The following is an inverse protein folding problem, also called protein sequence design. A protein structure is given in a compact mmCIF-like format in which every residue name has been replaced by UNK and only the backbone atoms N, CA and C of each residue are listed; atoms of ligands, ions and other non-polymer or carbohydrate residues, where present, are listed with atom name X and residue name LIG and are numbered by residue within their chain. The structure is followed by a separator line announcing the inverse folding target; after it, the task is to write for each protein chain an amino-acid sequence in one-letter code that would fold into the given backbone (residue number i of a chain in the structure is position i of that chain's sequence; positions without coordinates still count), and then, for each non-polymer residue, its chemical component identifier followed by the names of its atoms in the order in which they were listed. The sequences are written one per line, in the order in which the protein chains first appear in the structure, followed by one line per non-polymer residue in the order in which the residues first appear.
data_IF_533807913490
#
_entry.id   IF_533807913490
#
_cell.length_a   1.000
_cell.length_b   1.000
_cell.length_c   1.000
_cell.angle_alpha   90.00
_cell.angle_beta   90.00
_cell.angle_gamma   90.00
#
_symmetry.space_group_name_H-M   'P 1'
#
loop_
_entity.id
_entity.type
_entity.pdbx_description
1 polymer ?
#
# COMPACT_ATOMS: atom_id res chain seq x y z
N UNK A 1 -47.93 -10.87 36.67
CA UNK A 1 -47.71 -10.29 35.05
C UNK A 1 -46.65 -9.44 35.08
N UNK A 2 -45.45 -9.61 35.08
CA UNK A 2 -44.77 -8.59 35.10
C UNK A 2 -44.52 -8.18 33.34
N UNK A 3 -44.82 -7.17 32.67
CA UNK A 3 -44.21 -7.47 31.05
C UNK A 3 -43.58 -6.56 30.71
N UNK A 4 -42.56 -7.41 29.73
CA UNK A 4 -41.34 -7.10 29.25
C UNK A 4 -41.03 -5.91 29.26
N UNK A 5 -39.79 -5.06 29.47
CA UNK A 5 -39.50 -4.13 28.91
C UNK A 5 -39.62 -3.84 27.52
N UNK A 6 -40.25 -2.97 27.27
CA UNK A 6 -40.61 -2.36 25.55
C UNK A 6 -39.35 -2.03 25.51
N UNK A 7 -38.66 -2.50 24.21
CA UNK A 7 -38.00 -2.46 23.54
C UNK A 7 -37.85 -1.90 23.11
N UNK A 8 -37.27 -0.06 23.37
CA UNK A 8 -37.06 1.06 22.55
C UNK A 8 -36.86 0.69 20.72
N UNK A 9 -38.01 1.71 19.93
CA UNK A 9 -37.30 1.34 18.83
C UNK A 9 -35.70 2.01 18.28
N UNK A 10 -35.19 0.68 17.75
CA UNK A 10 -33.87 1.66 17.17
C UNK A 10 -33.61 2.88 16.31
N UNK A 11 -32.85 3.75 17.09
CA UNK A 11 -32.46 4.77 16.53
C UNK A 11 -32.16 5.07 15.33
N UNK A 12 -32.78 5.58 14.30
CA UNK A 12 -31.89 5.89 12.87
C UNK A 12 -31.23 7.09 13.28
N UNK A 13 -29.57 6.78 12.39
CA UNK A 13 -28.94 7.39 12.31
C UNK A 13 -28.69 8.03 10.73
N UNK A 14 -27.51 8.91 10.35
CA UNK A 14 -27.19 9.28 9.15
C UNK A 14 -26.55 8.42 8.34
N UNK A 15 -27.06 8.67 7.16
CA UNK A 15 -26.10 7.59 6.60
C UNK A 15 -24.56 7.87 6.15
N UNK A 16 -24.34 8.57 6.74
CA UNK A 16 -22.62 9.19 6.83
C UNK A 16 -22.60 10.18 7.65
N UNK A 17 -21.15 10.74 8.19
CA UNK A 17 -21.08 12.15 8.43
C UNK A 17 -20.58 13.02 7.29
N UNK A 18 -21.27 14.06 7.60
CA UNK A 18 -21.47 15.02 6.80
C UNK A 18 -20.21 16.42 7.37
N UNK A 19 -19.91 15.87 8.24
CA UNK A 19 -18.40 17.41 9.07
C UNK A 19 -17.04 16.39 8.80
N UNK A 20 -17.25 14.62 8.46
CA UNK A 20 -16.13 14.35 8.65
C UNK A 20 -15.16 15.08 7.20
N UNK A 21 -16.06 15.09 6.02
CA UNK A 21 -14.96 15.54 5.19
C UNK A 21 -14.20 17.11 5.60
N UNK A 22 -15.23 18.28 6.17
CA UNK A 22 -14.25 19.13 6.81
C UNK A 22 -13.49 19.10 7.79
N UNK A 23 -13.23 17.87 8.51
CA UNK A 23 -12.67 17.62 9.53
C UNK A 23 -11.02 17.00 9.10
N UNK A 24 -11.11 16.06 8.48
CA UNK A 24 -10.08 16.67 7.44
C UNK A 24 -9.49 17.08 6.67
N UNK A 25 -10.19 17.95 5.97
CA UNK A 25 -9.51 19.25 5.88
C UNK A 25 -9.09 19.90 6.39
N UNK A 26 -9.38 20.33 7.64
CA UNK A 26 -8.76 20.90 8.69
C UNK A 26 -7.12 20.49 9.05
N UNK A 27 -7.78 19.16 9.52
CA UNK A 27 -5.92 18.32 9.49
C UNK A 27 -4.88 18.23 8.64
N UNK A 28 -5.56 18.36 7.19
CA UNK A 28 -4.73 18.46 6.36
C UNK A 28 -4.09 19.79 6.14
N UNK A 29 -4.81 20.81 6.45
CA UNK A 29 -4.38 22.37 6.86
C UNK A 29 -2.93 22.61 7.92
N UNK A 30 -3.32 22.03 9.08
CA UNK A 30 -2.68 22.00 9.72
C UNK A 30 -1.21 21.37 9.89
N UNK A 31 -0.41 22.08 10.30
CA UNK A 31 1.48 21.70 9.85
C UNK A 31 2.00 21.77 11.20
N UNK A 32 1.41 22.39 12.31
CA UNK A 32 1.87 21.84 13.56
C UNK A 32 0.15 20.73 14.67
N UNK A 33 1.40 19.94 15.08
CA UNK A 33 0.49 19.39 15.77
C UNK A 33 0.17 19.72 17.06
N UNK A 34 -1.40 19.64 17.37
CA UNK A 34 -1.47 19.87 19.04
C UNK A 34 -2.14 18.52 19.44
N UNK A 35 -1.56 18.42 20.71
CA UNK A 35 -1.61 17.33 22.04
C UNK A 35 0.08 16.62 22.50
N UNK A 36 0.03 15.49 22.38
CA UNK A 36 0.71 14.88 23.36
C UNK A 36 2.29 14.59 22.85
N UNK A 37 2.39 15.14 21.51
CA UNK A 37 3.67 14.62 20.20
C UNK A 37 3.62 16.47 20.21
N UNK A 38 2.93 17.45 20.34
CA UNK A 38 3.35 19.08 19.82
C UNK A 38 4.69 19.24 20.22
N UNK A 39 5.47 18.59 20.78
CA UNK A 39 6.73 19.02 21.04
C UNK A 39 7.94 18.49 19.57
N UNK A 40 7.08 17.75 19.29
CA UNK A 40 7.75 17.06 18.06
C UNK A 40 7.75 17.60 16.58
N UNK A 41 8.35 18.66 16.34
CA UNK A 41 8.53 18.87 15.05
C UNK A 41 8.44 18.13 13.72
N UNK A 42 7.33 18.12 12.79
CA UNK A 42 7.20 17.75 11.66
C UNK A 42 8.92 17.32 10.87
N UNK A 43 9.90 18.22 11.24
CA UNK A 43 11.03 18.02 10.18
C UNK A 43 12.11 17.58 11.14
N UNK A 44 11.74 16.78 12.70
CA UNK A 44 12.38 15.90 13.52
C UNK A 44 12.38 14.71 13.47
N UNK A 45 11.19 14.20 12.36
CA UNK A 45 10.97 13.10 12.66
C UNK A 45 11.65 12.15 11.72
N UNK A 46 11.93 12.11 10.72
CA UNK A 46 13.22 11.33 10.04
C UNK A 46 14.54 11.16 11.10
N UNK A 47 14.35 11.89 11.65
CA UNK A 47 16.15 12.20 12.75
C UNK A 47 15.37 11.54 13.14
N UNK A 48 13.92 10.98 14.37
CA UNK A 48 14.04 10.19 15.31
C UNK A 48 13.85 8.81 14.02
N UNK A 49 13.21 8.69 13.47
CA UNK A 49 13.46 7.10 12.95
C UNK A 49 15.09 6.89 12.51
N UNK A 50 15.81 7.75 12.48
CA UNK A 50 17.33 7.50 12.17
C UNK A 50 17.79 7.03 13.20
N UNK A 51 17.33 7.74 14.50
CA UNK A 51 17.96 7.75 15.86
C UNK A 51 17.44 6.24 16.33
N UNK A 52 16.53 5.98 16.18
CA UNK A 52 15.64 4.82 16.54
C UNK A 52 16.42 3.73 15.73
N UNK A 53 16.71 3.33 14.93
CA UNK A 53 17.32 2.37 13.87
C UNK A 53 18.46 1.71 14.25
N UNK A 54 19.25 3.52 14.68
CA UNK A 54 20.67 3.44 15.01
C UNK A 54 20.89 2.54 16.88
N UNK A 55 19.74 2.97 17.45
CA UNK A 55 19.80 2.85 18.94
C UNK A 55 19.09 1.38 19.19
N UNK A 56 18.63 0.75 18.31
CA UNK A 56 17.57 -0.40 18.65
C UNK A 56 18.26 -1.74 18.08
N UNK A 57 19.19 -1.87 17.69
CA UNK A 57 20.62 -2.60 17.70
C UNK A 57 19.80 -4.12 16.68
N UNK A 58 19.38 -3.26 15.69
CA UNK A 58 18.84 -3.81 14.41
C UNK A 58 19.82 -4.48 13.32
N UNK A 59 20.28 -5.80 12.86
CA UNK A 59 21.17 -6.37 12.05
C UNK A 59 19.99 -7.16 11.45
N UNK A 60 20.57 -7.30 10.00
CA UNK A 60 19.80 -8.06 9.13
C UNK A 60 20.79 -8.25 7.98
N UNK A 61 21.54 -9.53 7.91
CA UNK A 61 22.63 -9.77 7.11
C UNK A 61 21.46 -11.05 6.10
N UNK A 62 22.03 -11.21 4.99
CA UNK A 62 21.48 -11.97 4.27
C UNK A 62 22.10 -13.88 4.53
N UNK A 63 21.18 -14.63 4.76
CA UNK A 63 22.02 -15.89 4.87
C UNK A 63 21.02 -16.93 3.94
N UNK A 64 22.19 -17.69 3.80
CA UNK A 64 21.53 -19.11 2.71
C UNK A 64 20.42 -19.33 2.56
N UNK A 65 19.44 -20.23 2.03
CA UNK A 65 17.83 -20.41 2.08
C UNK A 65 18.11 -21.56 2.81
N UNK A 66 18.95 -22.42 2.59
CA UNK A 66 18.96 -23.55 3.54
C UNK A 66 19.32 -23.81 5.13
N UNK A 67 19.84 -22.27 5.34
CA UNK A 67 20.23 -21.93 6.77
C UNK A 67 18.78 -20.72 7.24
N UNK A 68 17.82 -20.73 6.87
CA UNK A 68 16.64 -20.04 7.14
C UNK A 68 15.66 -21.11 8.83
N UNK A 69 16.15 -20.97 9.96
CA UNK A 69 15.35 -21.51 11.16
C UNK A 69 13.81 -21.47 11.16
N UNK A 70 12.89 -22.30 10.77
CA UNK A 70 11.88 -22.78 10.91
C UNK A 70 11.10 -22.77 9.50
N UNK A 71 11.74 -22.59 8.20
CA UNK A 71 11.60 -22.51 7.00
C UNK A 71 12.33 -23.52 5.78
N UNK A 72 11.50 -23.95 5.27
CA UNK A 72 11.65 -25.21 4.82
C UNK A 72 11.37 -25.13 3.30
N UNK A 73 12.01 -25.93 2.16
CA UNK A 73 11.26 -26.61 1.03
C UNK A 73 10.61 -27.51 0.99
N UNK A 74 9.38 -27.43 1.14
CA UNK A 74 8.12 -28.95 0.85
C UNK A 74 8.27 -29.69 -0.33
N UNK A 75 8.79 -31.14 0.41
CA UNK A 75 8.78 -32.55 -0.40
C UNK A 75 8.10 -32.66 -1.63
N UNK A 76 8.36 -33.10 -2.91
CA UNK A 76 7.15 -32.63 -3.69
C UNK A 76 6.80 -31.34 -4.69
N UNK A 77 6.18 -30.32 -4.11
CA UNK A 77 5.99 -29.17 -4.47
C UNK A 77 6.84 -28.01 -4.53
N UNK A 78 7.99 -28.25 -3.38
CA UNK A 78 9.35 -27.16 -3.67
C UNK A 78 8.92 -25.80 -3.38
N UNK A 79 7.90 -25.75 -2.49
CA UNK A 79 7.22 -24.60 -2.21
C UNK A 79 8.26 -24.01 -0.63
N UNK A 80 8.50 -22.78 -0.81
CA UNK A 80 9.31 -22.40 0.95
C UNK A 80 8.31 -21.78 1.81
N UNK A 81 8.35 -22.59 3.24
CA UNK A 81 6.91 -22.48 4.22
C UNK A 81 7.61 -22.61 5.28
N UNK A 82 6.70 -22.01 6.31
CA UNK A 82 7.34 -21.84 7.39
C UNK A 82 7.01 -23.39 8.09
N UNK A 83 7.61 -23.47 8.60
CA UNK A 83 6.99 -25.21 9.40
C UNK A 83 6.05 -25.03 10.46
N UNK A 84 5.73 -24.39 10.83
CA UNK A 84 4.55 -24.34 11.66
C UNK A 84 3.25 -23.66 10.59
N UNK A 85 2.81 -23.55 9.34
CA UNK A 85 2.06 -23.29 8.11
C UNK A 85 1.59 -22.06 8.43
N UNK A 86 2.15 -21.31 9.31
CA UNK A 86 2.13 -19.44 9.36
C UNK A 86 2.61 -18.95 8.61
N UNK A 87 2.71 -17.23 9.13
CA UNK A 87 3.06 -16.12 7.93
C UNK A 87 2.37 -16.32 6.21
N UNK A 88 3.64 -16.69 5.93
CA UNK A 88 3.40 -16.90 4.35
C UNK A 88 3.94 -18.23 3.79
N UNK A 89 3.82 -18.26 2.23
CA UNK A 89 4.38 -19.29 1.53
C UNK A 89 4.86 -18.42 0.57
N UNK A 90 6.14 -19.06 -0.19
CA UNK A 90 6.53 -19.01 -1.20
C UNK A 90 6.47 -19.88 -2.55
N UNK A 91 5.60 -19.62 -3.19
CA UNK A 91 4.77 -20.67 -4.27
C UNK A 91 5.16 -20.75 -5.76
N UNK A 92 4.86 -21.42 -6.61
CA UNK A 92 4.61 -20.84 -7.98
C UNK A 92 3.26 -20.40 -8.76
N UNK A 93 3.24 -19.28 -9.19
CA UNK A 93 2.46 -18.92 -10.33
C UNK A 93 2.50 -19.32 -11.42
N UNK A 94 1.26 -19.73 -11.84
CA UNK A 94 1.16 -19.50 -13.37
C UNK A 94 0.30 -18.56 -13.92
N UNK A 95 0.80 -17.68 -15.08
CA UNK A 95 -0.70 -16.55 -15.06
C UNK A 95 -0.58 -16.53 -16.84
N UNK A 96 -1.63 -16.18 -17.70
CA UNK A 96 -2.06 -16.63 -18.78
C UNK A 96 -2.89 -15.61 -19.19
N UNK A 97 -2.28 -14.24 -20.30
CA UNK A 97 -3.22 -12.97 -20.75
C UNK A 97 -3.90 -13.17 -22.00
N UNK A 98 -4.92 -13.69 -22.09
CA UNK A 98 -5.86 -14.05 -23.17
C UNK A 98 -5.75 -12.49 -24.05
N UNK A 99 -6.07 -12.88 -25.79
CA UNK A 99 -6.55 -11.52 -26.59
C UNK A 99 -5.96 -12.05 -27.81
N UNK A 100 -5.56 -11.07 -28.76
CA UNK A 100 -5.10 -10.97 -30.03
C UNK A 100 -3.52 -11.56 -30.28
N UNK A 101 -2.73 -11.65 -28.98
CA UNK A 101 -1.48 -12.39 -28.86
C UNK A 101 -1.35 -12.71 -27.55
N UNK A 102 -1.66 -14.38 -27.30
CA UNK A 102 -2.19 -14.46 -26.25
C UNK A 102 0.10 -14.70 -25.60
N UNK A 103 -0.36 -14.19 -24.31
CA UNK A 103 1.01 -14.91 -23.74
C UNK A 103 0.76 -15.04 -21.97
N UNK A 104 1.87 -16.09 -21.87
CA UNK A 104 1.72 -16.39 -20.04
C UNK A 104 3.41 -16.30 -19.49
N UNK A 105 3.61 -16.34 -18.75
CA UNK A 105 4.69 -16.19 -17.61
C UNK A 105 4.24 -17.01 -16.20
N UNK A 106 5.35 -17.54 -16.03
CA UNK A 106 5.76 -18.47 -14.40
C UNK A 106 6.41 -17.61 -13.52
N UNK A 107 6.33 -17.49 -12.84
CA UNK A 107 6.96 -16.57 -11.21
C UNK A 107 7.17 -17.27 -9.70
N UNK A 108 7.96 -17.11 -9.21
CA UNK A 108 7.57 -17.55 -8.03
C UNK A 108 6.37 -16.22 -7.10
N UNK A 109 5.49 -16.80 -6.05
CA UNK A 109 4.68 -15.63 -5.70
C UNK A 109 4.40 -16.31 -4.51
N UNK A 110 4.47 -15.00 -3.12
CA UNK A 110 3.78 -14.66 -1.89
C UNK A 110 2.49 -15.20 -1.71
N UNK A 111 2.19 -16.64 -1.17
CA UNK A 111 0.96 -16.67 -1.14
C UNK A 111 0.46 -16.45 0.88
N UNK A 112 -0.49 -15.78 0.71
CA UNK A 112 0.04 -15.35 2.78
C UNK A 112 -2.34 -15.22 2.30
N UNK A 113 -3.12 -16.27 2.85
CA UNK A 113 -4.47 -16.03 2.33
C UNK A 113 -5.46 -15.61 3.84
N UNK A 114 -4.28 -15.50 4.65
CA UNK A 114 -4.39 -14.31 5.89
C UNK A 114 -5.22 -12.79 5.53
N UNK A 115 -6.03 -12.34 5.89
CA UNK A 115 -6.13 -11.11 6.04
C UNK A 115 -5.68 -10.38 7.45
N UNK A 116 -4.64 -9.12 7.31
CA UNK A 116 -4.11 -8.58 8.41
C UNK A 116 -5.12 -7.56 8.76
N UNK A 117 -4.42 -6.56 9.92
CA UNK A 117 -5.40 -5.72 9.74
C UNK A 117 -4.15 -4.50 9.45
N UNK A 118 -4.46 -3.53 9.32
CA UNK A 118 -4.04 -1.77 9.03
C UNK A 118 -4.17 -0.80 9.91
N UNK A 119 -4.40 -0.84 10.65
CA UNK A 119 -5.53 0.12 11.66
C UNK A 119 -4.80 1.45 12.21
N UNK A 120 -5.14 2.79 11.81
CA UNK A 120 -4.61 3.65 12.34
C UNK A 120 -6.09 4.48 12.83
N UNK A 121 -5.46 5.04 14.16
CA UNK A 121 -5.57 5.18 15.33
C UNK A 121 -6.07 6.88 15.32
N UNK A 122 -7.28 7.62 14.65
CA UNK A 122 -7.69 8.93 14.58
C UNK A 122 -7.87 9.59 16.75
N UNK A 123 -7.44 10.39 16.28
CA UNK A 123 -8.50 11.55 18.00
C UNK A 123 -8.22 12.87 17.56
N UNK A 124 -9.23 13.74 17.94
CA UNK A 124 -9.14 14.80 18.00
C UNK A 124 -8.06 15.45 19.12
N UNK A 125 -7.40 16.51 18.85
CA UNK A 125 -6.88 17.36 19.73
C UNK A 125 -7.07 18.84 19.14
N UNK A 126 -7.23 19.75 20.12
CA UNK A 126 -7.91 21.09 19.99
C UNK A 126 -8.96 21.30 18.57
N UNK A 127 -9.63 20.61 18.28
CA UNK A 127 -10.55 20.30 17.40
C UNK A 127 -9.79 19.81 15.63
N UNK A 128 -8.42 19.42 16.07
CA UNK A 128 -7.48 18.97 14.69
C UNK A 128 -7.93 17.52 14.75
N UNK A 129 -8.28 16.55 13.55
CA UNK A 129 -8.02 15.30 13.98
C UNK A 129 -6.10 14.94 13.67
N UNK A 130 -5.80 14.11 14.78
CA UNK A 130 -4.32 13.64 14.54
C UNK A 130 -4.30 12.02 14.55
N UNK A 131 -3.55 11.41 14.15
CA UNK A 131 -3.26 10.28 13.81
C UNK A 131 -1.87 9.40 14.53
N UNK A 132 -2.02 8.30 15.15
CA UNK A 132 -1.18 7.94 15.84
C UNK A 132 -0.36 6.69 15.04
N UNK A 133 0.82 7.35 14.21
CA UNK A 133 2.02 6.90 14.03
C UNK A 133 2.81 5.65 14.61
N UNK A 134 3.31 4.89 14.00
CA UNK A 134 4.10 3.96 14.77
C UNK A 134 5.38 3.68 13.96
N UNK A 135 6.89 4.02 14.26
CA UNK A 135 7.93 4.05 14.11
C UNK A 135 8.23 2.63 14.60
N UNK A 136 8.40 2.09 12.89
CA UNK A 136 8.09 0.55 12.85
C UNK A 136 9.25 0.25 12.31
N UNK A 137 10.15 -1.02 12.76
CA UNK A 137 11.49 -1.69 12.29
C UNK A 137 10.71 -2.98 11.54
N UNK A 138 11.22 -3.03 10.49
CA UNK A 138 10.51 -3.75 9.72
C UNK A 138 12.71 -4.24 8.87
N UNK A 139 12.39 -5.86 8.70
CA UNK A 139 13.66 -5.81 8.09
C UNK A 139 14.13 -5.70 6.61
N UNK A 140 13.21 -5.69 5.74
CA UNK A 140 13.30 -5.31 4.58
C UNK A 140 13.33 -4.01 4.15
N UNK A 141 12.89 -2.89 5.18
CA UNK A 141 12.91 -1.63 5.31
C UNK A 141 14.36 -0.47 5.19
N UNK A 142 14.68 -0.07 3.99
CA UNK A 142 15.49 0.52 3.76
C UNK A 142 16.17 1.51 4.47
N UNK A 143 15.55 2.22 5.59
CA UNK A 143 16.40 2.55 6.59
C UNK A 143 15.81 2.09 7.71
N UNK A 144 15.62 0.59 7.68
CA UNK A 144 15.24 -0.38 8.68
C UNK A 144 13.68 0.61 9.55
N UNK A 145 13.71 1.37 9.98
CA UNK A 145 12.54 2.16 10.92
C UNK A 145 11.55 3.16 9.87
N UNK A 146 10.22 2.67 9.48
CA UNK A 146 9.39 4.11 8.69
C UNK A 146 8.37 4.01 9.62
N UNK A 147 7.42 5.08 9.23
CA UNK A 147 6.42 5.57 10.12
C UNK A 147 5.07 4.20 9.49
N UNK A 148 4.47 3.37 10.37
CA UNK A 148 3.73 2.38 10.08
C UNK A 148 2.11 3.08 10.66
N UNK A 149 1.02 2.63 10.31
CA UNK A 149 -0.15 2.77 11.05
C UNK A 149 -0.09 2.26 12.78
N UNK A 150 -1.14 2.57 13.48
CA UNK A 150 -0.92 2.09 14.68
C UNK A 150 -0.78 0.79 14.89
N UNK A 151 -1.68 -0.09 14.28
CA UNK A 151 -1.52 -1.31 13.96
C UNK A 151 -1.08 -2.11 13.06
N UNK A 152 0.53 -3.05 13.10
CA UNK A 152 0.09 -3.78 11.67
C UNK A 152 0.23 -4.97 12.20
N UNK A 153 -0.94 -5.44 12.22
CA UNK A 153 -0.94 -7.21 12.59
C UNK A 153 -1.43 -8.45 11.51
N UNK A 154 -0.65 -9.37 11.44
CA UNK A 154 -1.76 -10.21 10.32
C UNK A 154 -2.80 -10.91 11.71
N UNK A 155 -3.68 -11.97 10.93
CA UNK A 155 -4.56 -12.89 12.20
C UNK A 155 -3.94 -13.90 13.30
N UNK A 156 -2.76 -14.29 12.54
CA UNK A 156 -2.12 -15.26 13.36
C UNK A 156 -1.61 -14.29 14.44
N UNK A 157 -0.87 -13.41 14.10
CA UNK A 157 -0.58 -12.37 15.34
C UNK A 157 -1.77 -12.15 16.45
N UNK A 158 -2.88 -11.25 15.68
CA UNK A 158 -3.71 -11.06 17.00
C UNK A 158 -4.88 -11.69 17.39
N UNK A 159 -5.08 -13.01 16.93
CA UNK A 159 -6.04 -14.02 17.71
C UNK A 159 -5.06 -15.17 18.87
N UNK A 160 -4.09 -14.83 19.22
CA UNK A 160 -3.25 -15.02 20.76
C UNK A 160 -2.90 -16.31 20.09
N UNK A 161 -2.85 -16.78 19.14
CA UNK A 161 -2.39 -18.41 18.84
C UNK A 161 -1.15 -18.98 19.38
N UNK A 162 -0.08 -17.34 19.26
CA UNK A 162 1.28 -17.17 19.69
C UNK A 162 1.00 -17.06 21.46
N UNK A 163 1.43 -17.07 22.27
CA UNK A 163 1.57 -17.14 23.51
C UNK A 163 2.79 -15.33 23.31
N UNK A 164 2.65 -14.70 22.53
CA UNK A 164 3.16 -13.36 22.35
C UNK A 164 2.35 -12.40 23.22
N UNK A 165 3.36 -11.17 23.60
CA UNK A 165 2.60 -10.35 24.15
C UNK A 165 1.75 -9.68 23.22
N UNK A 166 0.58 -8.99 23.86
CA UNK A 166 -0.62 -7.77 23.21
C UNK A 166 -0.28 -7.13 22.19
N UNK A 167 -0.53 -7.18 20.76
CA UNK A 167 -0.10 -6.09 19.68
C UNK A 167 -1.05 -4.86 20.63
N UNK A 168 0.19 -3.73 20.51
CA UNK A 168 -0.54 -2.72 21.18
C UNK A 168 -1.67 -1.73 20.69
N UNK A 169 -2.54 -1.33 21.31
CA UNK A 169 -3.73 -0.47 20.37
C UNK A 169 -5.17 -1.17 19.72
N UNK A 170 -4.71 -2.64 19.95
CA UNK A 170 -5.92 -3.51 18.99
C UNK A 170 -7.27 -3.46 19.37
N UNK A 171 -7.15 -3.07 20.62
CA UNK A 171 -8.55 -3.45 21.05
C UNK A 171 -9.58 -2.06 20.33
N UNK A 172 -8.63 -0.73 19.73
CA UNK A 172 -9.38 -0.10 19.28
C UNK A 172 -9.88 -0.39 17.24
N UNK A 173 -9.53 -0.93 17.03
CA UNK A 173 -9.71 -1.85 15.39
C UNK A 173 -10.46 -3.05 15.49
N UNK A 174 -10.36 -4.12 17.12
CA UNK A 174 -11.49 -5.43 17.45
C UNK A 174 -12.50 -5.37 18.50
N UNK A 175 -13.74 -6.06 18.44
CA UNK A 175 -14.67 -6.15 19.72
C UNK A 175 -15.46 -5.32 19.72
N UNK A 176 -15.90 -5.26 20.72
CA UNK A 176 -17.12 -4.17 21.13
C UNK A 176 -16.55 -2.82 21.96
N UNK A 177 -15.28 -2.76 22.05
CA UNK A 177 -14.69 -1.76 22.50
C UNK A 177 -14.30 -0.26 21.17
N UNK A 178 -14.47 -0.90 20.08
CA UNK A 178 -13.92 -0.47 18.52
C UNK A 178 -14.30 0.90 18.95
N UNK A 179 -13.93 2.20 18.54
CA UNK A 179 -14.05 3.22 18.58
C UNK A 179 -15.49 3.68 17.32
N UNK A 180 -15.35 4.57 16.94
CA UNK A 180 -16.17 5.14 15.60
C UNK A 180 -15.49 4.96 14.66
N UNK A 181 -15.37 3.97 13.34
CA UNK A 181 -14.79 3.73 12.29
C UNK A 181 -15.08 5.05 11.31
N UNK A 182 -14.49 5.40 10.71
CA UNK A 182 -14.22 6.41 9.58
C UNK A 182 -14.00 6.24 8.39
N UNK A 183 -13.11 4.73 8.27
CA UNK A 183 -12.96 4.14 6.73
C UNK A 183 -12.81 2.47 7.30
N UNK A 184 -13.26 1.17 6.63
CA UNK A 184 -13.10 0.16 6.70
C UNK A 184 -13.34 -0.83 6.23
N UNK A 185 -12.05 -1.13 5.27
CA UNK A 185 -12.31 -1.73 3.72
C UNK A 185 -11.39 -3.01 3.11
N UNK A 186 -11.43 -4.02 2.89
CA UNK A 186 -10.68 -4.87 2.14
C UNK A 186 -9.90 -4.21 0.93
N UNK A 187 -8.04 -3.93 1.14
CA UNK A 187 -7.61 -3.30 -0.35
C UNK A 187 -6.42 -4.63 -0.36
N UNK A 188 -6.37 -4.78 -1.88
CA UNK A 188 -5.64 -5.56 -2.39
C UNK A 188 -4.16 -4.97 -2.25
N UNK A 189 -3.15 -6.12 -2.18
CA UNK A 189 -1.35 -6.09 -1.92
C UNK A 189 -0.86 -5.62 -3.33
N UNK A 190 0.61 -6.04 -3.52
CA UNK A 190 0.78 -5.57 -4.91
C UNK A 190 0.39 -7.27 -5.76
N UNK A 191 0.34 -7.10 -6.66
CA UNK A 191 -0.56 -8.22 -8.10
C UNK A 191 0.78 -8.96 -8.31
N UNK A 192 2.07 -8.03 -8.47
CA UNK A 192 3.19 -8.61 -9.29
C UNK A 192 3.96 -9.82 -8.05
N UNK A 193 3.73 -9.55 -6.80
CA UNK A 193 4.43 -10.51 -5.99
C UNK A 193 3.40 -11.05 -4.81
N UNK A 194 2.22 -10.37 -4.59
CA UNK A 194 1.11 -11.62 -3.73
C UNK A 194 0.07 -12.32 -4.91
N UNK A 195 -0.11 -13.36 -4.12
CA UNK A 195 -1.31 -14.20 -5.07
C UNK A 195 -2.66 -13.78 -4.17
N UNK A 196 -3.47 -13.02 -4.72
CA UNK A 196 -4.80 -12.84 -4.16
C UNK A 196 -5.01 -12.22 -2.74
N UNK A 197 -3.97 -11.33 -2.31
CA UNK A 197 -3.44 -10.51 -1.09
C UNK A 197 -4.08 -9.35 -0.49
N UNK A 198 -5.15 -9.81 -0.02
CA UNK A 198 -5.69 -8.73 0.83
C UNK A 198 -5.66 -8.18 2.24
N UNK A 199 -5.83 -6.61 2.62
CA UNK A 199 -5.33 -6.18 4.06
C UNK A 199 -6.45 -5.41 4.33
N UNK A 200 -6.97 -5.36 5.56
CA UNK A 200 -7.98 -4.73 5.98
C UNK A 200 -7.51 -3.35 6.28
N UNK A 201 -7.62 -2.35 5.94
CA UNK A 201 -7.39 -1.03 5.89
C UNK A 201 -8.71 -0.33 6.63
N UNK A 202 -8.30 0.51 8.04
CA UNK A 202 -9.22 1.14 8.98
C UNK A 202 -8.56 2.22 9.46
N UNK A 203 -9.38 3.15 9.62
CA UNK A 203 -9.50 4.09 10.32
C UNK A 203 -10.20 4.23 11.34
N UNK A 204 -9.92 4.38 12.85
CA UNK A 204 -10.70 4.40 13.89
C UNK A 204 -10.47 5.62 14.60
N UNK A 205 -11.69 6.36 15.29
CA UNK A 205 -11.76 7.33 15.66
C UNK A 205 -12.01 6.99 17.20
N UNK A 206 -11.34 7.67 18.15
CA UNK A 206 -11.54 7.41 19.34
C UNK A 206 -11.30 8.93 20.51
N UNK A 207 -12.54 8.69 21.20
CA UNK A 207 -12.11 10.42 22.49
C UNK A 207 -11.68 9.91 23.43
N UNK A 208 -11.78 8.14 23.45
CA UNK A 208 -10.59 7.78 25.27
C UNK A 208 -9.45 8.30 25.29
N UNK A 209 -9.01 8.54 26.12
CA UNK A 209 -7.41 8.62 26.27
C UNK A 209 -6.57 8.08 25.86
N UNK A 210 -5.61 7.64 25.13
CA UNK A 210 -4.92 7.30 24.37
C UNK A 210 -3.11 7.50 24.85
N UNK A 211 -3.01 6.39 25.74
CA UNK A 211 -1.31 6.87 26.64
C UNK A 211 -0.58 6.60 24.98
N UNK A 212 0.48 7.56 25.10
CA UNK A 212 1.73 7.35 24.00
C UNK A 212 2.33 6.32 24.51
N UNK A 213 3.03 5.16 23.79
CA UNK A 213 4.29 4.45 23.73
C UNK A 213 4.86 5.05 23.26
N UNK A 214 6.26 4.63 24.02
CA UNK A 214 7.63 5.10 22.89
C UNK A 214 7.39 3.92 21.43
N UNK A 215 8.00 4.83 20.58
CA UNK A 215 7.80 4.74 18.88
C UNK A 215 6.70 4.85 18.49
N UNK A 216 5.76 5.81 19.52
CA UNK A 216 4.78 6.42 18.57
C UNK A 216 4.28 7.63 18.76
N UNK A 217 4.09 8.58 17.94
CA UNK A 217 3.48 9.96 17.43
C UNK A 217 1.87 10.07 16.94
N UNK A 218 1.37 11.37 17.83
CA UNK A 218 0.35 11.48 16.85
C UNK A 218 0.72 12.70 16.10
N UNK A 219 0.25 12.52 15.01
CA UNK A 219 0.62 13.37 13.39
C UNK A 219 -0.57 13.80 13.08
N UNK A 220 -0.90 15.09 12.17
CA UNK A 220 -1.55 15.65 11.58
C UNK A 220 -2.14 14.99 10.05
N UNK A 221 -2.85 15.06 9.59
CA UNK A 221 -2.77 14.90 8.15
C UNK A 221 -1.68 15.93 7.01
N UNK A 222 -1.73 17.34 7.64
CA UNK A 222 -0.88 18.12 6.79
C UNK A 222 0.76 17.99 7.17
N UNK A 223 0.96 17.08 8.76
CA UNK A 223 2.46 16.93 8.89
C UNK A 223 2.55 15.30 7.63
N UNK A 224 1.64 14.38 7.89
CA UNK A 224 2.11 13.31 7.20
C UNK A 224 2.38 13.42 5.73
N UNK A 225 1.24 14.82 4.98
CA UNK A 225 1.57 15.17 3.34
C UNK A 225 2.70 15.99 3.79
N UNK A 226 3.50 16.64 4.77
CA UNK A 226 5.22 16.92 4.37
C UNK A 226 6.10 15.73 4.39
N UNK A 227 6.13 14.76 5.40
CA UNK A 227 6.53 13.05 5.39
C UNK A 227 6.27 12.72 4.07
N UNK A 228 5.54 12.71 3.59
CA UNK A 228 5.57 11.98 2.42
C UNK A 228 6.23 12.37 1.07
N UNK A 229 6.97 13.33 1.37
CA UNK A 229 7.82 13.82 0.51
C UNK A 229 9.09 13.70 0.61
N UNK A 230 9.14 13.27 1.80
CA UNK A 230 10.95 12.14 2.19
C UNK A 230 10.74 10.97 1.87
N UNK A 231 12.07 10.45 1.99
CA UNK A 231 12.50 9.35 0.81
C UNK A 231 11.93 8.17 2.49
N UNK A 232 11.07 7.39 1.92
CA UNK A 232 11.49 5.87 3.06
C UNK A 232 10.71 6.56 4.22
N UNK A 233 10.03 7.31 4.50
CA UNK A 233 9.52 8.10 5.97
C UNK A 233 8.08 7.25 6.64
N UNK A 234 7.39 7.28 5.40
CA UNK A 234 5.81 6.95 5.58
C UNK A 234 6.01 5.64 4.99
N UNK A 235 5.56 4.49 5.58
CA UNK A 235 5.59 3.24 4.98
C UNK A 235 4.38 3.01 3.86
N UNK A 236 4.38 1.83 3.35
CA UNK A 236 3.16 1.48 2.39
C UNK A 236 2.23 0.91 3.04
N UNK A 237 2.18 0.57 4.22
CA UNK A 237 0.96 0.28 5.01
C UNK A 237 -0.07 1.81 5.28
N UNK A 238 0.83 2.76 5.78
CA UNK A 238 0.36 3.68 6.49
C UNK A 238 0.11 4.79 4.92
N UNK A 239 0.27 4.36 3.91
CA UNK A 239 -0.09 5.36 2.44
C UNK A 239 -1.33 4.64 2.12
N UNK A 240 -1.51 2.91 2.12
CA UNK A 240 -2.51 2.06 1.45
C UNK A 240 -3.62 2.92 2.40
N UNK A 241 -3.58 2.83 3.74
CA UNK A 241 -4.40 3.28 4.93
C UNK A 241 -5.25 4.89 4.50
N UNK A 242 -3.90 5.62 4.48
CA UNK A 242 -4.60 7.02 4.05
C UNK A 242 -5.02 7.36 3.08
N UNK A 243 -4.78 6.63 1.78
CA UNK A 243 -5.61 7.13 0.77
C UNK A 243 -7.44 6.57 0.67
N UNK A 244 -7.47 5.55 1.97
CA UNK A 244 -8.97 5.24 2.02
C UNK A 244 -9.87 6.19 3.29
N UNK A 245 -9.01 7.19 3.55
CA UNK A 245 -10.21 8.11 3.99
C UNK A 245 -10.78 8.64 3.22
N UNK A 246 -12.17 9.07 3.37
CA UNK A 246 -12.88 9.70 2.43
C UNK A 246 -13.04 11.02 2.51
N UNK A 247 -12.70 12.00 1.50
CA UNK A 247 -12.39 13.11 0.91
C UNK A 247 -13.45 13.95 0.88
N UNK A 248 -13.62 14.47 0.95
CA UNK A 248 -14.32 15.49 -0.04
C UNK A 248 -13.78 16.11 -1.91
N UNK A 249 -14.64 15.66 -2.85
CA UNK A 249 -14.47 16.25 -4.10
C UNK A 249 -13.85 17.18 -4.05
N UNK A 250 -12.42 17.85 -5.13
CA UNK A 250 -12.38 19.25 -5.26
C UNK A 250 -13.08 20.20 -6.52
N UNK A 251 -13.98 18.90 -6.71
CA UNK A 251 -14.60 19.64 -7.75
C UNK A 251 -15.91 18.67 -7.47
N UNK A 252 -17.17 18.68 -8.01
CA UNK A 252 -18.49 17.65 -8.52
C UNK A 252 -18.52 17.59 -9.97
N UNK A 253 -17.51 18.23 -10.97
CA UNK A 253 -17.30 17.86 -12.13
C UNK A 253 -15.93 17.06 -12.65
N UNK A 254 -16.17 16.14 -13.90
CA UNK A 254 -15.05 15.20 -14.48
C UNK A 254 -15.55 15.17 -15.76
N UNK A 255 -14.07 14.73 -16.50
CA UNK A 255 -14.22 14.43 -17.59
C UNK A 255 -15.66 13.07 -18.07
N UNK A 256 -15.67 12.47 -17.08
CA UNK A 256 -16.45 10.87 -16.97
C UNK A 256 -17.00 11.19 -15.71
N UNK A 257 -18.72 10.83 -16.22
CA UNK A 257 -19.14 10.61 -14.76
C UNK A 257 -18.96 9.43 -13.64
N UNK A 258 -19.06 9.08 -12.40
CA UNK A 258 -18.68 7.74 -11.57
C UNK A 258 -19.37 6.71 -12.62
N UNK A 259 -20.58 7.09 -13.34
CA UNK A 259 -21.35 5.67 -13.79
C UNK A 259 -20.48 5.40 -15.23
N UNK A 260 -19.82 6.24 -15.49
CA UNK A 260 -19.06 5.93 -17.12
C UNK A 260 -17.69 5.49 -16.89
N UNK A 261 -17.08 6.24 -15.31
CA UNK A 261 -16.02 5.67 -15.16
C UNK A 261 -16.28 3.77 -14.73
N UNK A 262 -17.39 3.47 -14.04
CA UNK A 262 -17.57 2.10 -13.72
C UNK A 262 -18.27 1.44 -14.74
N UNK A 263 -18.61 2.08 -15.83
CA UNK A 263 -18.95 1.03 -16.81
C UNK A 263 -17.85 0.63 -17.56
N UNK A 264 -16.67 1.56 -17.73
CA UNK A 264 -15.78 1.47 -18.68
C UNK A 264 -15.01 0.84 -17.86
N UNK A 265 -14.61 0.27 -16.75
CA UNK A 265 -13.69 -0.51 -15.26
C UNK A 265 -14.27 -1.53 -15.63
N UNK A 266 -16.05 -2.09 -15.42
CA UNK A 266 -16.73 -3.13 -15.54
C UNK A 266 -16.67 -3.87 -17.14
N UNK A 267 -16.48 -2.93 -18.60
CA UNK A 267 -15.90 -3.73 -19.74
C UNK A 267 -14.24 -3.97 -19.48
N UNK A 268 -14.13 -3.23 -18.96
CA UNK A 268 -12.46 -3.47 -18.88
C UNK A 268 -12.00 -5.00 -18.52
N UNK A 269 -12.84 -4.88 -17.06
CA UNK A 269 -12.67 -6.36 -16.62
C UNK A 269 -13.30 -7.61 -17.22
N UNK A 270 -14.20 -7.58 -17.60
CA UNK A 270 -15.26 -8.07 -18.81
C UNK A 270 -14.48 -8.86 -20.39
N UNK A 271 -14.07 -7.72 -20.75
CA UNK A 271 -13.14 -7.97 -21.99
C UNK A 271 -11.61 -8.99 -22.26
N UNK A 272 -10.84 -8.57 -21.22
CA UNK A 272 -9.61 -9.77 -20.45
C UNK A 272 -9.74 -11.34 -19.62
N UNK A 273 -9.08 -11.83 -20.17
CA UNK A 273 -9.21 -12.92 -20.00
C UNK A 273 -7.80 -13.25 -19.13
N UNK A 274 -7.58 -12.83 -17.84
CA UNK A 274 -6.49 -13.22 -17.06
C UNK A 274 -6.83 -14.44 -15.99
N UNK A 275 -5.73 -15.18 -16.77
CA UNK A 275 -5.88 -16.96 -15.90
C UNK A 275 -4.82 -16.76 -14.87
N UNK A 276 -4.52 -17.03 -13.58
CA UNK A 276 -3.56 -17.70 -12.79
C UNK A 276 -4.04 -18.22 -11.78
N UNK A 277 -3.25 -19.19 -11.62
CA UNK A 277 -2.82 -20.71 -10.92
C UNK A 277 -2.36 -20.16 -9.97
N UNK A 278 -1.82 -21.12 -8.60
CA UNK A 278 -1.13 -21.60 -7.95
C UNK A 278 -0.29 -22.87 -8.63
N UNK A 279 0.71 -23.04 -8.50
CA UNK A 279 1.50 -24.17 -8.90
C UNK A 279 2.38 -24.18 -8.10
N UNK A 280 2.83 -25.99 -8.38
CA UNK A 280 4.48 -26.06 -7.55
C UNK A 280 5.55 -25.23 -7.47
N UNK A 281 6.12 -24.57 -6.55
CA UNK A 281 7.29 -23.75 -6.98
C UNK A 281 8.14 -24.61 -7.90
N UNK A 282 8.18 -25.81 -7.43
CA UNK A 282 9.44 -26.85 -8.63
C UNK A 282 9.02 -27.03 -9.92
N UNK A 283 7.66 -26.28 -10.02
CA UNK A 283 7.24 -26.56 -11.87
C UNK A 283 7.97 -24.68 -12.37
N UNK A 284 8.19 -24.04 -12.20
CA UNK A 284 8.07 -22.79 -12.07
C UNK A 284 9.44 -22.90 -13.13
N UNK A 285 9.33 -22.47 -14.63
CA UNK A 285 10.01 -22.24 -15.63
C UNK A 285 10.78 -20.84 -15.43
N UNK A 286 11.81 -20.42 -16.27
CA UNK A 286 12.45 -19.64 -16.18
C UNK A 286 13.10 -18.79 -14.96
N UNK A 287 13.46 -19.52 -14.18
CA UNK A 287 13.39 -19.49 -12.70
C UNK A 287 14.64 -20.21 -11.64
N UNK A 288 15.67 -20.21 -11.44
CA UNK A 288 16.56 -21.01 -10.94
C UNK A 288 16.88 -20.72 -9.42
N UNK A 289 16.97 -21.27 -8.48
CA UNK A 289 17.60 -21.74 -7.39
C UNK A 289 18.74 -21.98 -7.26
N UNK A 290 20.00 -21.25 -6.63
CA UNK A 290 20.84 -21.52 -5.83
C UNK A 290 20.59 -21.80 -4.16
N UNK A 291 22.01 -21.55 -3.64
CA UNK A 291 22.14 -21.75 -2.33
C UNK A 291 21.67 -20.32 -1.54
N UNK A 292 21.47 -19.42 -1.74
CA UNK A 292 21.41 -18.03 -1.35
C UNK A 292 20.04 -17.35 -1.89
N UNK A 293 19.45 -18.02 -3.38
CA UNK A 293 18.54 -17.24 -3.85
C UNK A 293 17.35 -18.21 -4.43
N UNK A 294 16.27 -17.47 -5.03
CA UNK A 294 15.70 -17.95 -6.45
C UNK A 294 15.37 -16.99 -7.07
N UNK A 295 16.06 -16.53 -8.51
CA UNK A 295 16.27 -15.89 -9.35
C UNK A 295 15.90 -16.07 -10.68
N UNK A 296 15.31 -15.28 -11.63
CA UNK A 296 15.07 -15.41 -12.85
C UNK A 296 16.42 -15.35 -14.05
N UNK A 297 16.14 -16.60 -14.67
CA UNK A 297 17.63 -16.64 -15.58
C UNK A 297 17.89 -15.65 -16.16
N UNK A 298 17.45 -14.83 -16.71
CA UNK A 298 17.64 -13.25 -17.40
C UNK A 298 18.25 -12.19 -16.31
N UNK A 299 18.40 -12.37 -15.37
CA UNK A 299 18.68 -11.41 -14.33
C UNK A 299 17.49 -9.94 -13.56
N UNK A 300 16.56 -10.22 -14.19
CA UNK A 300 14.91 -9.61 -14.20
C UNK A 300 14.14 -10.03 -12.85
N UNK A 301 13.11 -9.01 -12.72
CA UNK A 301 11.86 -8.77 -11.84
C UNK A 301 12.44 -9.08 -10.87
N UNK A 302 12.57 -10.00 -9.87
CA UNK A 302 13.22 -9.91 -8.33
C UNK A 302 14.12 -11.06 -8.24
N UNK A 303 14.82 -11.35 -7.17
CA UNK A 303 14.93 -12.68 -6.21
C UNK A 303 14.39 -12.84 -4.99
N UNK A 304 14.08 -14.13 -4.95
CA UNK A 304 14.22 -14.64 -3.23
C UNK A 304 15.31 -14.83 -2.53
N UNK A 305 14.91 -14.39 -1.39
CA UNK A 305 16.27 -14.33 -0.82
C UNK A 305 16.18 -14.19 0.92
N UNK A 306 17.11 -15.29 1.39
CA UNK A 306 16.67 -15.48 2.95
C UNK A 306 17.57 -14.81 3.31
N UNK A 307 16.73 -14.28 4.70
CA UNK A 307 17.58 -13.19 6.04
C UNK A 307 18.03 -13.38 7.22
N UNK A 308 18.62 -13.04 8.01
CA UNK A 308 18.64 -13.36 9.45
C UNK A 308 18.47 -12.12 10.20
N UNK A 309 17.61 -11.77 11.23
CA UNK A 309 17.40 -10.79 11.75
C UNK A 309 17.77 -10.45 13.28
N UNK A 310 18.51 -9.75 13.82
CA UNK A 310 18.73 -9.59 14.99
C UNK A 310 18.01 -8.19 15.31
N UNK A 311 17.35 -8.04 16.47
CA UNK A 311 16.63 -7.10 17.33
C UNK A 311 16.84 -7.02 18.37
N UNK A 312 17.67 -6.31 19.29
CA UNK A 312 17.87 -6.11 20.45
C UNK A 312 16.87 -4.97 21.13
N UNK A 313 16.14 -6.35 22.52
CA UNK A 313 15.17 -5.71 23.70
C UNK A 313 13.67 -5.84 22.34
N UNK A 314 13.16 -6.73 21.45
CA UNK A 314 12.32 -7.12 20.95
C UNK A 314 11.90 -8.75 21.87
N UNK A 315 10.62 -9.46 22.03
CA UNK A 315 10.02 -10.50 22.07
C UNK A 315 10.54 -11.73 21.70
N UNK A 316 11.03 -11.38 20.40
CA UNK A 316 11.89 -12.50 19.91
C UNK A 316 13.10 -11.97 19.55
N UNK A 317 14.18 -12.30 19.99
CA UNK A 317 15.36 -11.79 19.40
C UNK A 317 16.11 -11.55 18.43
N UNK A 318 15.62 -12.99 17.56
CA UNK A 318 16.76 -12.98 16.48
C UNK A 318 15.38 -14.01 15.57
N UNK A 319 15.42 -13.66 14.29
CA UNK A 319 14.14 -14.36 13.68
C UNK A 319 15.13 -14.84 12.15
N UNK A 320 14.48 -15.46 11.08
CA UNK A 320 14.93 -15.90 10.30
C UNK A 320 13.79 -16.00 8.82
N UNK A 321 14.02 -15.64 7.93
CA UNK A 321 12.74 -15.15 6.85
C UNK A 321 13.21 -15.25 5.49
N UNK A 322 12.28 -15.39 4.47
CA UNK A 322 12.53 -14.75 3.22
C UNK A 322 11.79 -13.69 2.81
N UNK A 323 12.49 -13.07 2.19
CA UNK A 323 12.21 -11.51 1.46
C UNK A 323 12.54 -11.64 -0.12
N UNK A 324 11.36 -10.80 -0.68
CA UNK A 324 11.30 -10.77 -2.02
C UNK A 324 11.93 -9.61 -2.28
N UNK A 325 12.84 -9.42 -3.23
CA UNK A 325 14.27 -8.25 -3.69
C UNK A 325 14.17 -8.11 -4.96
N UNK A 326 13.38 -7.03 -5.30
CA UNK A 326 13.20 -6.58 -6.18
C UNK A 326 14.96 -6.14 -6.96
N UNK A 327 14.96 -6.53 -8.55
CA UNK A 327 16.31 -5.96 -9.15
C UNK A 327 16.00 -4.55 -9.61
N UNK A 328 16.15 -3.68 -8.89
CA UNK A 328 16.39 -2.11 -10.18
C UNK A 328 15.25 -1.40 -9.08
N UNK A 329 15.76 -0.22 -9.53
CA UNK A 329 14.05 0.76 -8.60
C UNK A 329 13.14 1.00 -9.57
N UNK A 330 12.19 0.78 -9.23
CA UNK A 330 10.96 0.87 -9.63
C UNK A 330 10.88 2.27 -9.87
N UNK A 331 9.63 2.91 -11.34
CA UNK A 331 8.88 4.03 -11.40
C UNK A 331 7.47 3.81 -11.37
N UNK A 332 6.59 4.81 -10.58
CA UNK A 332 5.40 4.49 -10.26
C UNK A 332 4.95 6.06 -10.63
N UNK A 333 3.73 6.23 -11.55
CA UNK A 333 3.41 7.61 -12.08
C UNK A 333 2.34 7.76 -12.54
N UNK A 334 1.21 9.50 -12.01
CA UNK A 334 0.17 9.57 -12.63
C UNK A 334 0.82 10.69 -13.62
N UNK A 335 0.49 10.98 -14.85
CA UNK A 335 0.88 11.66 -15.68
C UNK A 335 -0.85 12.31 -15.32
N UNK A 336 -0.46 13.26 -15.41
CA UNK A 336 -1.95 14.71 -15.05
C UNK A 336 -1.93 15.53 -15.96
N UNK A 337 -3.35 16.20 -15.85
CA UNK A 337 -3.58 17.56 -16.37
C UNK A 337 -5.20 17.77 -16.18
N UNK A 338 -4.95 19.52 -16.38
CA UNK A 338 -6.37 19.95 -16.02
C UNK A 338 -7.75 19.66 -17.17
N UNK A 339 -8.79 19.60 -16.87
CA UNK A 339 -9.45 19.91 -17.71
C UNK A 339 -10.86 20.57 -17.50
N UNK A 340 -10.74 21.98 -17.88
CA UNK A 340 -12.15 22.79 -17.46
C UNK A 340 -11.32 23.67 -15.70
N UNK A 341 -10.20 23.54 -15.83
CA UNK A 341 -9.52 23.63 -14.18
C UNK A 341 -9.68 22.32 -13.76
N UNK A 342 -10.64 21.65 -13.93
CA UNK A 342 -10.23 20.33 -12.92
C UNK A 342 -9.26 19.06 -13.30
N UNK A 343 -8.38 19.11 -11.79
CA UNK A 343 -7.32 18.06 -12.20
C UNK A 343 -7.69 16.63 -12.60
N UNK A 344 -7.38 16.08 -13.75
CA UNK A 344 -7.01 14.62 -13.33
C UNK A 344 -6.07 13.75 -13.68
N UNK A 345 -6.31 12.68 -13.83
CA UNK A 345 -4.72 11.67 -13.63
C UNK A 345 -5.12 10.34 -14.43
N UNK A 346 -3.99 10.00 -15.21
CA UNK A 346 -4.61 9.41 -16.32
C UNK A 346 -4.44 7.50 -15.83
N UNK A 347 -4.93 7.43 -14.92
CA UNK A 347 -5.25 6.30 -14.78
C UNK A 347 -5.27 4.27 -16.05
N UNK A 348 -4.87 3.78 -15.48
CA UNK A 348 -4.77 2.35 -16.23
C UNK A 348 -5.27 1.61 -15.71
N UNK A 349 -6.31 0.33 -16.39
CA UNK A 349 -6.70 -0.70 -15.71
C UNK A 349 -5.54 -2.06 -15.70
N UNK A 350 -4.79 -2.31 -15.02
CA UNK A 350 -3.62 -2.77 -14.73
C UNK A 350 -3.90 -4.36 -14.96
N UNK A 351 -3.39 -4.97 -15.55
CA UNK A 351 -3.29 -6.55 -15.28
C UNK A 351 -1.91 -7.60 -14.57
N UNK A 352 -2.26 -7.85 -13.23
CA UNK A 352 -1.23 -8.31 -13.02
C UNK A 352 -1.74 -9.45 -12.33
N UNK A 353 -0.64 -10.90 -12.39
CA UNK A 353 -1.36 -12.61 -12.06
C UNK A 353 -1.44 -13.28 -10.59
N UNK A 354 -1.02 -11.91 -9.83
CA UNK A 354 -1.76 -12.15 -8.57
C UNK A 354 -2.74 -11.09 -8.12
N UNK A 355 -3.84 -10.58 -8.80
CA UNK A 355 -5.19 -9.92 -8.61
C UNK A 355 -6.27 -10.61 -9.10
N UNK A 356 -6.85 -10.39 -8.00
CA UNK A 356 -8.13 -11.65 -7.61
C UNK A 356 -9.12 -11.45 -8.97
N UNK A 357 -9.18 -10.25 -9.06
CA UNK A 357 -10.53 -9.88 -10.25
C UNK A 357 -10.02 -9.47 -11.56
N UNK A 358 -8.82 -9.89 -11.93
CA UNK A 358 -8.63 -9.73 -13.44
C UNK A 358 -8.08 -8.36 -13.29
N UNK A 359 -8.46 -7.26 -13.36
CA UNK A 359 -7.97 -5.68 -13.86
C UNK A 359 -8.28 -4.63 -11.91
N UNK A 360 -6.95 -4.29 -11.82
CA UNK A 360 -7.83 -2.97 -10.76
C UNK A 360 -7.09 -1.68 -11.35
N UNK A 361 -7.50 -0.50 -11.03
CA UNK A 361 -6.84 1.02 -11.30
C UNK A 361 -5.28 0.70 -10.90
N UNK A 362 -4.40 1.09 -11.44
CA UNK A 362 -3.33 1.65 -11.22
C UNK A 362 -2.43 2.51 -12.03
N UNK A 363 -1.54 3.11 -11.86
CA UNK A 363 -0.92 4.51 -12.38
C UNK A 363 -1.01 4.07 -14.03
N UNK A 364 -0.29 5.50 -14.22
CA UNK A 364 0.20 5.69 -15.88
C UNK A 364 1.16 5.21 -16.40
N UNK A 365 2.13 4.84 -15.40
CA UNK A 365 3.31 4.22 -15.34
C UNK A 365 3.66 2.89 -13.85
N UNK A 366 3.51 2.14 -14.31
CA UNK A 366 4.22 1.19 -13.15
C UNK A 366 4.74 0.10 -13.36
N UNK A 367 5.95 0.20 -13.78
CA UNK A 367 7.27 -0.92 -13.74
C UNK A 367 7.98 -0.26 -13.57
N UNK A 368 9.69 -1.58 -13.63
CA UNK A 368 10.87 -1.36 -13.64
C UNK A 368 11.35 -1.05 -14.87
N UNK A 369 12.06 -0.09 -15.15
CA UNK A 369 12.25 0.12 -16.53
C UNK A 369 13.60 -0.82 -16.81
N UNK A 370 14.51 -1.27 -16.07
CA UNK A 370 15.27 -1.78 -16.05
C UNK A 370 15.12 -3.75 -16.75
N UNK A 371 13.73 -4.00 -16.28
CA UNK A 371 12.98 -5.06 -17.11
C UNK A 371 12.35 -4.89 -18.39
N UNK A 372 12.31 -4.11 -19.01
CA UNK A 372 12.36 -3.15 -20.45
C UNK A 372 13.05 -2.87 -21.26
N UNK A 373 14.46 -2.98 -20.89
CA UNK A 373 15.95 -2.31 -21.33
C UNK A 373 15.92 -3.02 -22.43
N UNK A 374 15.49 -4.14 -22.57
CA UNK A 374 15.65 -4.99 -23.84
C UNK A 374 14.61 -4.77 -25.19
N UNK A 375 13.84 -4.03 -24.79
CA UNK A 375 12.62 -4.23 -25.89
C UNK A 375 12.80 -2.65 -26.42
N UNK A 376 12.66 -2.36 -27.91
CA UNK A 376 12.78 -1.52 -28.67
C UNK A 376 11.52 -0.35 -28.09
N UNK A 377 11.52 1.08 -28.21
CA UNK A 377 11.13 1.94 -27.31
C UNK A 377 9.68 1.95 -27.56
N UNK A 378 8.94 1.40 -28.67
CA UNK A 378 7.56 0.94 -29.16
C UNK A 378 6.86 -0.27 -28.29
N UNK A 379 7.51 -1.09 -27.83
CA UNK A 379 6.98 -1.84 -26.73
C UNK A 379 7.36 -1.83 -25.34
N UNK A 380 7.88 -0.97 -25.25
CA UNK A 380 8.23 -0.08 -23.68
C UNK A 380 6.63 -0.07 -22.92
N UNK A 381 6.52 0.04 -22.12
CA UNK A 381 5.19 0.12 -21.41
C UNK A 381 4.84 2.26 -21.34
N UNK A 382 3.54 1.90 -22.18
CA UNK A 382 3.49 3.67 -22.62
C UNK A 382 3.43 4.52 -21.41
N UNK A 383 4.18 5.79 -21.99
CA UNK A 383 3.99 6.96 -21.10
C UNK A 383 5.55 6.87 -20.13
N UNK A 384 6.52 5.86 -19.96
CA UNK A 384 7.38 5.35 -19.49
C UNK A 384 8.79 6.58 -20.09
N UNK A 385 8.88 6.95 -21.12
CA UNK A 385 9.76 7.50 -21.96
C UNK A 385 9.75 9.06 -21.30
N UNK A 386 8.53 9.72 -21.63
CA UNK A 386 8.14 10.91 -21.05
C UNK A 386 8.06 11.23 -19.33
N UNK A 387 7.29 10.59 -18.59
CA UNK A 387 7.52 10.14 -17.22
C UNK A 387 9.06 10.23 -16.78
N UNK A 388 10.11 9.55 -17.91
CA UNK A 388 11.58 9.23 -17.18
C UNK A 388 12.14 10.57 -18.17
N UNK A 389 11.93 11.55 -18.63
CA UNK A 389 12.04 12.73 -19.18
C UNK A 389 11.66 13.71 -18.29
N UNK A 390 10.97 13.77 -17.70
CA UNK A 390 9.71 14.81 -17.33
C UNK A 390 11.08 15.36 -15.93
N UNK A 391 11.29 16.76 -16.21
CA UNK A 391 12.09 17.26 -14.89
C UNK A 391 11.71 19.36 -14.57
N UNK A 392 11.69 19.44 -13.69
CA UNK A 392 11.74 20.98 -13.47
C UNK A 392 10.01 20.56 -12.71
N UNK A 393 9.36 21.90 -12.91
CA UNK A 393 7.87 22.16 -13.11
C UNK A 393 7.16 21.29 -13.24
N UNK A 394 7.40 20.35 -14.69
CA UNK A 394 6.47 19.45 -14.39
C UNK A 394 6.30 18.35 -13.49
N UNK A 395 7.67 18.16 -12.89
CA UNK A 395 7.41 17.32 -11.42
C UNK A 395 6.46 17.58 -10.65
N UNK A 396 5.12 17.62 -10.12
CA UNK A 396 4.77 18.69 -9.32
C UNK A 396 4.90 17.23 -7.72
N UNK A 397 5.41 15.93 -7.75
CA UNK A 397 5.34 15.21 -6.88
C UNK A 397 6.79 14.41 -7.03
N UNK A 398 7.49 13.76 -6.29
CA UNK A 398 9.15 12.91 -6.51
C UNK A 398 9.78 12.53 -5.43
N UNK A 399 9.35 11.91 -5.45
CA UNK A 399 9.64 11.00 -3.86
C UNK A 399 10.62 9.17 -4.11
N UNK A 400 11.47 8.83 -3.20
CA UNK A 400 11.37 7.42 -3.38
C UNK A 400 10.66 6.80 -2.06
N UNK A 401 10.48 5.71 -2.52
CA UNK A 401 9.54 5.35 -1.41
C UNK A 401 9.19 3.95 -1.67
N UNK A 402 9.87 2.93 -0.31
CA UNK A 402 9.68 1.93 -0.18
C UNK A 402 8.26 1.13 -0.28
N UNK A 403 8.39 -0.17 -0.68
CA UNK A 403 7.17 -1.00 -0.25
C UNK A 403 7.31 -1.80 1.27
N UNK A 404 6.01 -3.00 1.51
CA UNK A 404 6.06 -3.23 3.01
C UNK A 404 7.56 -4.09 3.11
N UNK A 405 8.41 -3.98 4.26
CA UNK A 405 9.96 -4.27 4.51
C UNK A 405 9.77 -5.54 5.27
N UNK A 406 8.10 -5.87 5.73
CA UNK A 406 8.01 -7.28 6.25
C UNK A 406 8.12 -8.53 5.05
N UNK A 407 8.14 -8.17 4.15
CA UNK A 407 8.06 -8.83 2.44
C UNK A 407 9.17 -8.41 1.69
N UNK A 408 9.28 -7.71 1.55
CA UNK A 408 10.39 -6.72 0.75
C UNK A 408 11.37 -6.55 0.69
N UNK A 409 12.68 -7.21 0.58
CA UNK A 409 14.12 -6.51 1.14
C UNK A 409 14.52 -5.09 -0.24
N UNK A 410 14.46 -3.90 0.49
CA UNK A 410 14.96 -3.23 -0.31
C UNK A 410 14.43 -2.38 -1.52
N UNK A 411 13.16 -2.79 -1.71
CA UNK A 411 12.18 -2.66 -3.20
C UNK A 411 11.75 -1.41 -2.98
N UNK A 412 12.53 -0.42 -3.81
CA UNK A 412 12.06 0.91 -3.86
C UNK A 412 11.58 1.09 -5.30
N UNK A 413 10.38 2.55 -5.37
CA UNK A 413 9.99 2.95 -6.44
C UNK A 413 10.21 4.64 -6.39
N UNK A 414 10.65 4.88 -7.59
CA UNK A 414 10.16 6.31 -7.94
C UNK A 414 8.82 6.40 -7.85
N UNK A 415 8.12 7.75 -6.78
CA UNK A 415 7.31 7.83 -7.35
C UNK A 415 6.97 9.25 -7.60
N UNK A 416 5.98 9.63 -8.57
CA UNK A 416 5.81 10.36 -9.62
C UNK A 416 4.60 11.03 -9.73
N UNK A 417 4.21 12.48 -9.69
CA UNK A 417 2.85 13.01 -10.25
C UNK A 417 3.56 14.04 -11.18
N UNK A 418 3.39 13.95 -12.54
CA UNK A 418 3.79 14.15 -13.96
C UNK A 418 2.84 14.88 -14.44
N UNK A 419 2.83 16.32 -14.44
CA UNK A 419 1.58 17.23 -15.36
C UNK A 419 2.58 17.08 -17.17
N UNK A 420 1.51 16.81 -18.05
CA UNK A 420 1.73 16.30 -18.91
C UNK A 420 0.94 17.66 -20.10
N UNK A 421 1.24 17.87 -21.22
CA UNK A 421 0.45 18.28 -22.61
C UNK A 421 -0.13 17.52 -23.55
N UNK A 422 -1.46 17.73 -24.25
CA UNK A 422 -2.09 16.79 -25.17
C UNK A 422 -1.44 16.52 -26.00
N UNK A 423 0.11 16.86 -26.40
CA UNK A 423 1.06 16.13 -27.14
C UNK A 423 1.62 14.76 -26.52
N UNK A 424 1.82 15.14 -25.36
CA UNK A 424 2.58 13.83 -24.21
C UNK A 424 1.43 12.78 -24.09
N UNK A 425 0.29 13.49 -23.65
CA UNK A 425 -1.03 12.89 -22.93
C UNK A 425 -2.49 13.08 -23.79
N UNK A 426 -2.93 12.42 -24.52
CA UNK A 426 -4.01 13.13 -25.02
C UNK A 426 -5.13 12.61 -24.92
N UNK A 427 -6.45 13.63 -25.12
CA UNK A 427 -7.44 13.76 -24.22
C UNK A 427 -8.15 12.67 -24.42
N UNK A 428 -8.52 11.32 -26.01
CA UNK A 428 -8.64 10.08 -25.52
C UNK A 428 -7.49 9.57 -25.49
N UNK A 429 -7.39 8.93 -24.18
CA UNK A 429 -5.96 7.75 -23.89
C UNK A 429 -6.01 6.82 -25.28
N UNK A 430 -4.67 6.07 -25.18
CA UNK A 430 -4.79 4.68 -25.90
C UNK A 430 -5.56 3.72 -25.01
N UNK A 431 -6.20 2.36 -25.59
CA UNK A 431 -6.57 1.67 -24.85
C UNK A 431 -6.35 1.41 -23.54
N UNK A 432 -7.28 0.42 -22.82
CA UNK A 432 -6.93 0.54 -20.79
C UNK A 432 -6.39 1.52 -20.60
N UNK A 433 -6.81 2.95 -20.62
CA UNK A 433 -6.22 3.80 -19.66
C UNK A 433 -7.44 4.94 -19.95
N UNK A 434 -7.69 5.53 -18.53
CA UNK A 434 -8.90 7.03 -18.45
C UNK A 434 -8.47 7.94 -17.86
N UNK A 435 -9.22 8.63 -18.37
CA UNK A 435 -8.92 10.25 -17.08
C UNK A 435 -9.80 10.30 -15.99
N UNK A 436 -9.11 10.21 -15.10
CA UNK A 436 -10.37 10.24 -13.30
C UNK A 436 -9.77 11.81 -12.99
N UNK A 437 -10.75 11.76 -11.89
CA UNK A 437 -10.25 12.96 -10.91
C UNK A 437 -9.70 12.05 -9.30
N UNK A 438 -8.71 12.82 -8.88
CA UNK A 438 -8.54 11.98 -7.31
C UNK A 438 -9.52 11.79 -6.50
N UNK A 439 -10.70 12.84 -6.94
CA UNK A 439 -11.98 12.22 -5.87
C UNK A 439 -12.33 11.37 -5.99
N UNK A 440 -12.57 10.86 -7.53
CA UNK A 440 -13.26 9.67 -8.36
C UNK A 440 -12.29 8.25 -7.88
N UNK A 441 -11.12 8.41 -7.48
CA UNK A 441 -10.25 7.23 -7.09
C UNK A 441 -10.07 7.61 -5.31
N UNK A 442 -10.48 8.28 -5.01
CA UNK A 442 -10.45 8.46 -3.62
C UNK A 442 -12.03 7.34 -3.28
N UNK A 443 -13.08 7.76 -4.22
CA UNK A 443 -14.86 7.30 -4.22
C UNK A 443 -14.23 5.69 -3.94
N UNK A 444 -13.71 5.15 -5.10
CA UNK A 444 -13.61 4.13 -5.11
C UNK A 444 -12.65 2.92 -4.62
N UNK A 445 -11.76 3.94 -3.31
CA UNK A 445 -10.79 3.35 -2.29
C UNK A 445 -11.98 2.60 -1.12
N UNK A 446 -12.92 2.93 -1.26
CA UNK A 446 -14.46 2.44 -0.21
C UNK A 446 -14.65 1.45 -0.72
N UNK A 447 -14.35 0.66 -1.69
CA UNK A 447 -14.45 -0.81 -2.35
C UNK A 447 -13.06 -1.75 -2.18
N UNK A 448 -13.23 -2.68 -2.38
CA UNK A 448 -12.16 -3.46 -2.57
C UNK A 448 -11.87 -4.03 -4.30
N UNK A 449 -10.88 -4.40 -4.74
CA UNK A 449 -10.13 -4.37 -6.10
C UNK A 449 -10.30 -3.43 -7.14
N UNK A 450 -11.00 -2.51 -6.59
CA UNK A 450 -10.43 -0.77 -7.48
C UNK A 450 -9.39 -0.49 -7.96
N UNK A 451 -8.31 -0.18 -6.34
CA UNK A 451 -7.36 0.95 -7.03
C UNK A 451 -6.03 -0.07 -6.11
N UNK A 452 -5.07 -0.42 -7.36
CA UNK A 452 -4.17 -1.26 -6.37
C UNK A 452 -3.51 -0.19 -5.57
N UNK A 453 -2.47 -1.02 -4.82
CA UNK A 453 -1.32 -0.30 -3.70
C UNK A 453 -0.88 1.09 -4.13
N UNK A 454 -0.41 0.75 -5.41
CA UNK A 454 0.79 2.06 -5.74
C UNK A 454 -0.36 3.20 -6.62
N UNK A 455 -1.24 3.33 -6.98
CA UNK A 455 -2.14 4.07 -7.57
C UNK A 455 -2.62 4.85 -5.99
N UNK A 456 -2.93 3.67 -4.88
CA UNK A 456 -3.01 4.23 -3.31
C UNK A 456 -2.17 5.26 -2.75
N UNK A 457 -1.26 4.80 -3.02
CA UNK A 457 0.22 5.86 -2.56
C UNK A 457 0.51 6.79 -3.32
N UNK A 458 0.11 6.84 -4.38
CA UNK A 458 0.02 8.45 -5.12
C UNK A 458 -1.26 8.64 -4.57
N UNK A 459 -2.17 8.12 -4.54
CA UNK A 459 -3.64 8.99 -4.17
C UNK A 459 -3.20 9.56 -3.03
N UNK A 460 -2.88 8.95 -1.59
CA UNK A 460 -2.60 9.80 -0.66
C UNK A 460 -2.00 11.17 -0.28
N UNK A 461 -0.48 11.02 -1.71
CA UNK A 461 0.01 11.74 -1.31
C UNK A 461 -0.67 13.27 -2.41
N UNK A 462 -1.92 13.12 -3.38
CA UNK A 462 -2.24 13.50 -3.68
C UNK A 462 -3.31 14.54 -2.69
N UNK A 463 -4.07 13.69 -1.88
CA UNK A 463 -5.15 13.96 -1.35
C UNK A 463 -4.68 14.64 0.40
N UNK A 464 -3.52 14.29 0.63
CA UNK A 464 -2.53 15.27 2.14
C UNK A 464 -1.72 16.75 1.80
N UNK A 465 -1.17 16.77 0.53
CA UNK A 465 0.03 17.63 0.08
C UNK A 465 -1.27 18.91 -1.06
N UNK A 466 -2.23 18.80 -0.97
CA UNK A 466 -3.11 19.58 -2.16
C UNK A 466 -3.57 20.28 -0.69
N UNK A 467 -4.18 21.34 -1.03
CA UNK A 467 -4.49 22.11 -0.26
C UNK A 467 -6.19 21.99 -0.69
N UNK A 468 -7.11 21.34 -0.25
CA UNK A 468 -8.14 21.21 -0.51
C UNK A 468 -8.82 22.87 -1.05
N UNK A 469 -9.57 22.78 -2.12
CA UNK A 469 -10.02 24.20 -2.28
C UNK A 469 -11.65 24.57 -1.81
N UNK A 470 -11.49 24.90 -1.05
CA UNK A 470 -12.90 25.70 -0.37
C UNK A 470 -13.77 25.34 -1.74
N UNK A 471 -14.76 24.67 -1.60
CA UNK A 471 -16.16 24.76 -2.55
C UNK A 471 -16.28 26.70 -2.27
N UNK A 472 -16.60 27.00 -3.59
CA UNK A 472 -16.99 28.76 -3.90
C UNK A 472 -18.57 29.15 -2.75
#
# INVERSE_FOLDING_TARGET
MTLPPTQRPPALRPRGDARLADRLALSVLAREGSGPSSDVRTAQVPDLLAARASTGGYVVDRVPLDALSGWSFTPGTGNLAHDSGRFFSVEGLRAEVGGSEPHGWQQPIIHQPEVGILGLLAREFDGVLHFLMQAKMEPGNAGLVQLSPTVQATRSNYTKVHRGRDVAYLDHFVGPARGRVLTDVLQSEHGSWFFHKTNRNMVVETDRDVPVRDGYLWLTLGQLGELLRQDDVVNMDSRSVLACLPFAPDSTSALHSDTEVRSWFAEERSLRDVRAELTPLSSVTGWHRDRWSIAHEQGRYFEVVGVSVCAQGREVPQWTQPLFHPLGTGVTAFVTRRFGGVRHVLARARREGGFLDTVELGPTVQCTPANHAHLPADRQPPFLTAVLAARGSAVLFGTVLSEEGGRFLRARSRYLIVEADESTAPTTPPPGFVWLTPGQLNSLTQHGHYVNVQARSLLASLLTTEAPHSPA
#
